data_IF_001607958548
#
_entry.id   IF_001607958548
#
_cell.length_a   1.000
_cell.length_b   1.000
_cell.length_c   1.000
_cell.angle_alpha   90.00
_cell.angle_beta   90.00
_cell.angle_gamma   90.00
#
_symmetry.space_group_name_H-M   'P 1'
#
loop_
_entity.id
_entity.type
_entity.pdbx_description
1 polymer ?
#
# COMPACT_ATOMS: atom_id res chain seq x y z
N UNK A 1 -4.96 -0.90 -18.97
CA UNK A 1 -4.11 0.47 -19.14
C UNK A 1 -3.32 0.56 -20.08
N UNK A 2 -3.47 1.54 -21.43
CA UNK A 2 -1.97 1.44 -21.89
C UNK A 2 -0.87 2.22 -21.68
N UNK A 3 0.24 2.09 -22.47
CA UNK A 3 1.64 2.14 -21.95
C UNK A 3 1.69 3.54 -21.84
N UNK A 4 2.08 4.27 -20.75
CA UNK A 4 2.62 6.06 -20.74
C UNK A 4 3.97 6.23 -21.17
N UNK A 5 4.40 6.69 -22.62
CA UNK A 5 6.03 7.30 -22.76
C UNK A 5 6.35 8.01 -21.67
N UNK A 6 7.60 7.61 -21.27
CA UNK A 6 8.31 8.43 -20.18
C UNK A 6 8.26 9.83 -20.17
N UNK A 7 8.12 10.71 -20.85
CA UNK A 7 8.04 11.87 -21.48
C UNK A 7 6.72 12.48 -20.99
N UNK A 8 5.78 11.82 -21.22
CA UNK A 8 4.37 12.14 -20.72
C UNK A 8 4.01 12.19 -19.50
N UNK A 9 5.00 11.00 -18.25
CA UNK A 9 4.68 10.82 -16.96
C UNK A 9 4.35 11.97 -16.25
N UNK A 10 5.01 13.03 -16.47
CA UNK A 10 4.19 14.54 -16.15
C UNK A 10 3.13 14.98 -15.80
N UNK A 11 2.69 14.64 -17.23
CA UNK A 11 0.91 14.85 -17.00
C UNK A 11 0.19 14.06 -16.32
N UNK A 12 0.70 13.30 -15.67
CA UNK A 12 -0.31 12.27 -14.48
C UNK A 12 0.04 12.57 -13.47
N UNK A 13 0.82 13.27 -12.82
CA UNK A 13 1.13 14.07 -11.71
C UNK A 13 0.24 14.29 -10.95
N UNK A 14 -0.67 13.77 -9.72
CA UNK A 14 -1.68 14.92 -9.01
C UNK A 14 -2.71 14.07 -9.06
N UNK A 15 -2.79 13.62 -10.11
CA UNK A 15 -4.37 12.61 -10.95
C UNK A 15 -4.24 11.39 -9.38
N UNK A 16 -5.59 11.20 -8.47
CA UNK A 16 -5.40 10.25 -8.22
C UNK A 16 -6.82 9.33 -8.40
N UNK A 17 -5.86 7.53 -8.26
CA UNK A 17 -6.40 6.75 -9.03
C UNK A 17 -6.36 5.49 -7.65
N UNK A 18 -7.61 4.87 -7.28
CA UNK A 18 -8.20 4.35 -6.13
C UNK A 18 -8.40 2.99 -6.79
N UNK A 19 -7.89 1.74 -5.84
CA UNK A 19 -8.48 0.28 -6.25
C UNK A 19 -9.20 -0.28 -5.74
N UNK A 20 -9.80 -1.53 -6.11
CA UNK A 20 -10.50 -1.94 -5.77
C UNK A 20 -11.08 -2.13 -4.40
N UNK A 21 -11.74 -2.02 -3.72
CA UNK A 21 -11.70 -2.12 -2.24
C UNK A 21 -11.78 -3.72 -1.91
N UNK A 22 -11.83 -4.16 -0.84
CA UNK A 22 -10.91 -5.39 -0.05
C UNK A 22 -11.74 -5.25 1.22
N UNK A 23 -11.57 -6.73 1.95
CA UNK A 23 -11.70 -6.34 3.10
C UNK A 23 -10.55 -7.25 4.00
N UNK A 24 -10.27 -6.54 5.58
CA UNK A 24 -8.90 -7.00 5.93
C UNK A 24 -9.52 -8.42 6.92
N UNK A 25 -9.05 -9.41 6.76
CA UNK A 25 -9.98 -10.71 7.56
C UNK A 25 -8.72 -10.72 8.65
N UNK A 26 -9.32 -11.98 9.87
CA UNK A 26 -8.57 -12.33 10.75
C UNK A 26 -7.12 -13.12 9.90
N UNK A 27 -8.04 -13.99 9.02
CA UNK A 27 -6.93 -14.93 8.86
C UNK A 27 -5.61 -14.14 8.02
N UNK A 28 -5.75 -12.66 7.13
CA UNK A 28 -4.86 -12.54 6.53
C UNK A 28 -4.01 -12.07 7.84
N UNK A 29 -4.47 -11.04 8.79
CA UNK A 29 -3.66 -10.70 9.89
C UNK A 29 -2.99 -12.24 10.63
N UNK A 30 -3.34 -13.37 10.61
CA UNK A 30 -2.98 -14.43 11.44
C UNK A 30 -1.57 -14.57 10.17
N UNK A 31 -1.60 -14.67 8.94
CA UNK A 31 -1.36 -14.85 8.15
C UNK A 31 0.40 -14.14 8.05
N UNK A 32 -0.36 -12.68 8.30
CA UNK A 32 1.26 -11.68 8.60
C UNK A 32 1.38 -11.83 9.38
N UNK A 33 1.09 -12.04 10.72
CA UNK A 33 1.59 -12.21 12.06
C UNK A 33 2.64 -13.68 12.06
N UNK A 34 2.49 -14.93 11.42
CA UNK A 34 3.32 -15.93 11.23
C UNK A 34 4.62 -15.00 10.43
N UNK A 35 4.41 -14.41 9.41
CA UNK A 35 5.36 -14.00 8.59
C UNK A 35 6.15 -13.30 9.27
N UNK A 36 5.83 -12.18 9.67
CA UNK A 36 6.43 -11.05 10.19
C UNK A 36 6.93 -11.82 11.82
N UNK A 37 6.80 -12.57 12.54
CA UNK A 37 6.68 -12.66 13.91
C UNK A 37 5.97 -11.52 14.20
N UNK A 38 5.40 -11.27 14.05
CA UNK A 38 4.54 -9.83 15.48
C UNK A 38 2.76 -10.55 15.53
N UNK A 39 3.41 -11.57 16.95
CA UNK A 39 2.01 -12.04 17.04
C UNK A 39 1.26 -11.31 18.26
N UNK A 40 2.33 -10.12 18.61
CA UNK A 40 1.30 -9.33 20.21
C UNK A 40 -0.46 -9.14 19.88
N UNK A 41 -0.62 -9.65 20.89
CA UNK A 41 -2.39 -9.74 21.47
C UNK A 41 -3.24 -9.11 20.76
N UNK A 42 -2.99 -7.58 20.20
CA UNK A 42 -4.08 -6.76 20.04
C UNK A 42 -4.04 -7.17 18.16
N UNK A 43 -3.23 -7.78 17.77
CA UNK A 43 -3.45 -8.75 16.19
C UNK A 43 -4.30 -9.86 16.31
N UNK A 44 -4.13 -10.68 17.06
CA UNK A 44 -4.24 -12.19 16.99
C UNK A 44 -5.23 -12.79 17.97
N UNK A 45 -5.38 -12.12 19.07
CA UNK A 45 -6.10 -12.29 20.15
C UNK A 45 -7.57 -11.46 20.57
N UNK A 46 -8.56 -11.80 20.29
CA UNK A 46 -9.69 -10.73 19.82
C UNK A 46 -10.43 -10.82 21.38
N UNK A 47 -10.07 -11.61 22.17
CA UNK A 47 -10.62 -11.76 23.57
C UNK A 47 -10.01 -10.47 24.34
N UNK A 48 -8.40 -10.51 24.12
CA UNK A 48 -7.28 -9.32 24.97
C UNK A 48 -8.10 -7.83 23.92
N UNK A 49 -8.17 -7.98 22.82
CA UNK A 49 -8.03 -6.78 22.18
C UNK A 49 -9.10 -5.95 22.33
N UNK A 50 -10.29 -6.73 22.28
CA UNK A 50 -11.47 -6.48 21.87
C UNK A 50 -12.00 -5.23 23.29
N UNK A 51 -11.62 -5.72 24.52
CA UNK A 51 -11.90 -4.26 25.37
C UNK A 51 -10.81 -3.40 25.12
N UNK A 52 -10.08 -2.90 24.44
CA UNK A 52 -9.05 -1.80 24.11
C UNK A 52 -9.51 -1.00 22.83
N UNK A 53 -9.79 -2.08 21.67
CA UNK A 53 -9.84 -1.44 20.40
C UNK A 53 -11.39 -1.96 19.79
N UNK A 54 -12.14 -2.38 20.54
CA UNK A 54 -13.87 -3.14 20.13
C UNK A 54 -13.74 -4.17 19.00
N UNK A 55 -12.47 -4.27 18.88
CA UNK A 55 -12.04 -5.96 17.74
C UNK A 55 -10.06 -6.09 17.61
N UNK A 56 -9.87 -7.02 17.01
CA UNK A 56 -8.40 -7.24 16.56
C UNK A 56 -8.34 -6.14 15.45
N UNK A 57 -6.70 -5.86 15.92
CA UNK A 57 -6.81 -4.37 14.31
C UNK A 57 -5.34 -5.37 13.48
N UNK A 58 -5.31 -5.00 12.30
CA UNK A 58 -4.28 -4.68 11.41
C UNK A 58 -2.96 -4.47 12.09
N UNK A 59 -2.37 -4.88 12.03
CA UNK A 59 -0.57 -4.60 11.74
C UNK A 59 -0.90 -3.34 10.51
N UNK A 60 0.04 -2.34 11.53
CA UNK A 60 0.32 -1.33 10.37
C UNK A 60 1.39 -1.76 9.08
N UNK A 61 2.20 -2.75 9.48
CA UNK A 61 3.17 -2.87 8.52
C UNK A 61 2.25 -4.06 7.16
N UNK A 62 1.24 -5.05 7.96
CA UNK A 62 0.24 -5.32 6.60
C UNK A 62 -0.06 -4.51 5.72
N UNK A 63 -0.74 -3.54 6.52
CA UNK A 63 -1.21 -2.63 5.33
C UNK A 63 -0.05 -1.72 4.54
N UNK A 64 0.61 -1.46 4.92
CA UNK A 64 1.74 -1.27 4.10
C UNK A 64 1.88 -2.11 3.04
N UNK A 65 2.61 -3.36 3.56
CA UNK A 65 2.65 -4.32 2.38
C UNK A 65 0.88 -4.47 1.39
N UNK A 66 0.41 -4.53 1.88
CA UNK A 66 -0.99 -4.55 0.63
C UNK A 66 -0.82 -3.33 -0.16
N UNK A 67 -0.48 -2.29 0.17
CA UNK A 67 -0.71 -1.36 -0.85
C UNK A 67 0.44 -1.16 -2.00
N UNK A 68 1.66 -2.17 -1.46
CA UNK A 68 2.41 -2.78 -2.50
C UNK A 68 1.41 -3.63 -3.44
N UNK A 69 0.68 -4.95 -3.30
CA UNK A 69 0.48 -5.94 -4.32
C UNK A 69 -0.62 -5.03 -4.40
N UNK A 70 -1.65 -4.84 -4.15
CA UNK A 70 -3.37 -4.20 -4.26
C UNK A 70 -2.75 -2.78 -5.25
N UNK A 71 -1.59 -2.03 -4.94
CA UNK A 71 -0.93 -0.56 -6.06
C UNK A 71 -1.02 -1.15 -7.38
N UNK A 72 -0.74 -2.79 -7.86
CA UNK A 72 -0.66 -3.01 -9.29
C UNK A 72 -1.87 -3.24 -10.05
N UNK A 73 -2.80 -2.82 -9.29
CA UNK A 73 -4.07 -2.67 -9.85
C UNK A 73 -4.43 -0.81 -10.56
N UNK A 74 -3.63 -0.11 -10.03
CA UNK A 74 -4.08 1.50 -10.36
C UNK A 74 -2.49 1.65 -10.71
N UNK A 75 -1.52 0.60 -10.82
CA UNK A 75 0.08 1.14 -11.29
C UNK A 75 0.02 1.88 -12.50
N UNK A 76 1.18 2.96 -13.11
CA UNK A 76 1.24 3.39 -14.32
C UNK A 76 1.96 2.53 -14.86
N UNK A 77 1.93 1.92 -16.20
CA UNK A 77 2.53 1.34 -17.06
C UNK A 77 3.63 1.96 -17.58
N UNK A 78 4.34 2.29 -17.42
CA UNK A 78 5.88 3.22 -18.30
C UNK A 78 6.18 1.92 -19.51
N UNK A 79 6.32 2.94 -20.97
CA UNK A 79 6.45 2.12 -21.79
C UNK A 79 7.87 1.89 -21.61
N UNK A 80 8.50 0.89 -22.09
CA UNK A 80 10.01 0.41 -21.99
C UNK A 80 10.26 -0.25 -20.67
N UNK A 81 9.42 -0.43 -19.75
CA UNK A 81 9.58 -1.14 -18.49
C UNK A 81 10.05 -2.27 -18.51
N UNK A 82 11.20 -2.53 -17.99
CA UNK A 82 11.79 -3.95 -17.68
C UNK A 82 11.47 -4.36 -16.43
N UNK A 83 11.82 -3.57 -15.31
CA UNK A 83 11.02 -4.28 -14.41
C UNK A 83 10.62 -2.96 -13.52
N UNK A 84 10.09 -2.75 -12.25
CA UNK A 84 10.12 -2.01 -11.32
C UNK A 84 10.14 -2.98 -10.07
N UNK A 85 10.87 -1.58 -9.14
CA UNK A 85 10.93 -2.34 -7.57
C UNK A 85 10.81 -1.17 -6.59
N UNK A 86 10.19 -1.87 -5.35
CA UNK A 86 10.55 -0.25 -4.55
C UNK A 86 11.78 -0.13 -4.10
N UNK A 87 12.05 1.24 -3.77
CA UNK A 87 13.31 1.46 -3.78
C UNK A 87 13.00 1.88 -2.04
N UNK A 88 12.00 2.55 -1.61
CA UNK A 88 11.82 2.98 -0.42
C UNK A 88 10.71 4.21 0.21
N UNK A 89 10.49 4.37 0.75
CA UNK A 89 9.39 5.40 1.89
C UNK A 89 10.45 6.53 2.14
N UNK A 90 9.80 8.14 2.08
CA UNK A 90 10.14 9.32 2.65
C UNK A 90 10.01 9.24 3.70
N UNK A 91 8.44 9.15 4.08
CA UNK A 91 7.47 8.82 5.16
C UNK A 91 6.61 7.88 5.37
N UNK A 92 6.43 7.00 5.97
CA UNK A 92 5.41 6.04 6.39
C UNK A 92 4.43 6.74 7.67
N UNK A 93 3.23 6.81 8.08
CA UNK A 93 2.49 6.99 9.28
C UNK A 93 1.57 6.20 8.79
N UNK A 94 1.13 5.23 10.49
CA UNK A 94 -0.59 4.84 10.58
C UNK A 94 -1.16 5.41 11.71
N UNK A 95 -1.75 6.18 11.28
CA UNK A 95 -3.10 7.17 11.68
C UNK A 95 -3.95 6.92 12.80
N UNK A 96 -4.63 5.92 12.04
CA UNK A 96 -5.24 5.10 12.40
C UNK A 96 -5.81 3.61 12.81
N UNK A 97 -6.21 2.96 13.76
CA UNK A 97 -5.63 1.45 13.59
C UNK A 97 -7.21 0.71 12.72
N UNK A 98 -6.85 -0.23 11.92
CA UNK A 98 -6.96 -1.03 10.75
C UNK A 98 -8.27 -1.98 11.78
N UNK A 99 -9.63 -1.97 12.61
CA UNK A 99 -10.13 -2.98 12.50
C UNK A 99 -10.16 -4.33 11.72
N UNK A 100 -10.61 -5.33 12.43
CA UNK A 100 -10.24 -6.48 11.06
C UNK A 100 -11.90 -6.36 10.64
N UNK A 101 -11.88 -7.05 9.94
CA UNK A 101 -12.91 -6.84 8.25
C UNK A 101 -13.29 -5.66 7.99
N UNK A 102 -12.33 -4.71 8.06
CA UNK A 102 -12.26 -3.47 7.63
C UNK A 102 -12.78 -3.50 6.27
N UNK A 103 -13.57 -2.65 5.64
CA UNK A 103 -13.50 -2.20 4.01
C UNK A 103 -12.22 -1.54 3.73
N UNK A 104 -11.55 -1.67 2.86
CA UNK A 104 -10.28 -0.64 2.62
C UNK A 104 -9.77 -0.45 0.75
N UNK A 105 -9.10 0.62 0.63
CA UNK A 105 -8.76 0.62 -0.27
C UNK A 105 -7.80 1.42 -0.25
N UNK A 106 -6.84 1.73 -1.31
CA UNK A 106 -5.91 2.83 -1.61
C UNK A 106 -5.94 3.47 -2.42
N UNK A 107 -5.89 5.38 -2.34
CA UNK A 107 -5.85 5.91 -3.60
C UNK A 107 -4.13 6.56 -3.80
N UNK A 108 -3.73 6.54 -4.74
CA UNK A 108 -2.68 6.74 -5.03
C UNK A 108 -2.56 8.06 -5.96
N UNK A 109 -1.52 8.77 -5.88
CA UNK A 109 -0.99 10.11 -6.91
C UNK A 109 0.19 9.67 -7.09
N UNK A 110 0.79 10.12 -8.28
CA UNK A 110 2.22 10.27 -8.51
C UNK A 110 2.44 11.79 -8.34
N UNK A 111 3.60 11.92 -7.27
CA UNK A 111 3.96 13.12 -7.09
C UNK A 111 5.12 14.18 -7.96
N UNK A 112 6.52 12.95 -8.01
CA UNK A 112 6.92 13.52 -8.97
C UNK A 112 8.14 12.29 -10.03
N UNK A 113 8.95 12.45 -10.71
CA UNK A 113 9.47 11.83 -11.75
C UNK A 113 10.79 12.29 -11.72
N UNK A 114 11.92 11.40 -11.11
CA UNK A 114 13.14 11.31 -11.58
C UNK A 114 14.30 10.91 -12.63
N UNK A 115 14.51 11.42 -13.56
CA UNK A 115 15.20 10.71 -14.37
C UNK A 115 17.07 10.64 -13.12
N UNK A 116 16.95 9.17 -12.99
CA UNK A 116 18.09 8.88 -12.62
C UNK A 116 19.06 8.70 -13.44
N UNK A 117 19.06 8.45 -15.03
CA UNK A 117 20.21 8.23 -16.12
C UNK A 117 20.07 6.49 -15.81
N UNK A 118 20.91 6.12 -17.72
CA UNK A 118 21.50 4.93 -17.27
C UNK A 118 19.75 3.97 -17.48
N UNK A 119 18.90 4.72 -18.06
CA UNK A 119 17.27 4.09 -18.31
C UNK A 119 16.55 3.88 -17.08
N UNK A 120 17.11 4.23 -15.89
CA UNK A 120 16.44 4.25 -14.72
C UNK A 120 15.37 5.88 -14.15
N UNK A 121 14.29 5.33 -13.76
CA UNK A 121 13.43 6.70 -13.48
C UNK A 121 13.08 5.83 -12.02
N UNK A 122 13.07 7.39 -10.79
CA UNK A 122 12.39 7.05 -9.87
C UNK A 122 10.99 7.70 -9.48
N UNK A 123 10.11 7.23 -9.45
CA UNK A 123 8.54 7.51 -9.30
C UNK A 123 8.54 7.87 -7.90
N UNK A 124 8.09 8.84 -7.39
CA UNK A 124 7.13 9.29 -6.29
C UNK A 124 5.86 9.59 -6.35
N UNK A 125 5.35 8.17 -4.97
CA UNK A 125 3.77 8.39 -4.81
C UNK A 125 3.74 9.14 -3.54
N UNK A 126 2.25 9.25 -3.56
CA UNK A 126 1.50 9.64 -1.96
C UNK A 126 0.30 8.92 -2.10
N UNK A 127 0.26 7.38 -1.31
CA UNK A 127 -0.62 6.58 -1.14
C UNK A 127 -1.41 6.43 0.19
N UNK A 128 -2.72 6.69 0.44
CA UNK A 128 -3.38 6.60 1.62
C UNK A 128 -4.10 5.61 2.00
N UNK A 129 -4.43 5.18 2.85
CA UNK A 129 -5.56 3.88 2.99
C UNK A 129 -6.89 5.17 3.24
N UNK A 130 -8.13 4.47 2.40
CA UNK A 130 -9.61 4.89 2.51
C UNK A 130 -10.22 3.97 3.29
#
# INVERSE_FOLDING_TARGET
MEAIKPEDLNNHIGAVRSTSWFTVTQEMINQFADVSDDHQFIHVDPEQATPIFGSTIAHGALMLSLSIGKGYETALVVEGTKMAMNYGYDQVRFINPVPVDSKCRFNSSLLEVNDKGGGRLLLKFNIELD
#
